data_IF_293129521658
#
_entry.id   IF_293129521658
#
_cell.length_a   1.000
_cell.length_b   1.000
_cell.length_c   1.000
_cell.angle_alpha   90.00
_cell.angle_beta   90.00
_cell.angle_gamma   90.00
#
_symmetry.space_group_name_H-M   'P 1'
#
loop_
_entity.id
_entity.type
_entity.pdbx_description
1 polymer ?
#
# COMPACT_ATOMS: atom_id res chain seq x y z
N UNK A 1 -12.97 -12.01 12.60
CA UNK A 1 -12.36 -13.22 12.23
C UNK A 1 -11.39 -13.74 13.26
N UNK A 2 -11.08 -14.84 14.01
CA UNK A 2 -10.22 -14.93 15.22
C UNK A 2 -8.98 -14.60 14.28
N UNK A 3 -8.22 -13.80 15.38
CA UNK A 3 -6.55 -13.46 15.22
C UNK A 3 -5.98 -14.44 15.09
N UNK A 4 -5.26 -14.52 13.55
CA UNK A 4 -4.17 -15.03 13.82
C UNK A 4 -2.71 -15.02 14.03
N UNK A 5 -2.26 -15.49 15.06
CA UNK A 5 -0.71 -15.82 15.80
C UNK A 5 0.35 -15.61 15.23
N UNK A 6 0.25 -16.52 13.73
CA UNK A 6 1.37 -16.48 13.40
C UNK A 6 1.13 -15.24 12.33
N UNK A 7 0.26 -14.91 11.88
CA UNK A 7 0.33 -13.68 11.10
C UNK A 7 0.93 -12.17 11.96
N UNK A 8 0.53 -12.42 13.37
CA UNK A 8 1.09 -11.07 14.18
C UNK A 8 2.15 -10.99 14.19
N UNK A 9 2.83 -12.67 14.35
CA UNK A 9 4.49 -12.48 14.85
C UNK A 9 4.90 -12.87 13.26
N UNK A 10 4.42 -12.67 12.13
CA UNK A 10 5.25 -12.50 10.88
C UNK A 10 5.68 -14.10 10.69
N UNK A 11 5.40 -14.90 11.46
CA UNK A 11 6.32 -16.01 11.34
C UNK A 11 5.07 -17.33 10.48
N UNK A 12 5.98 -18.52 9.70
CA UNK A 12 5.52 -19.49 9.00
C UNK A 12 4.49 -20.57 10.22
N UNK A 13 3.40 -20.94 10.20
CA UNK A 13 3.02 -22.42 11.36
C UNK A 13 3.96 -23.51 11.36
N UNK A 14 5.00 -23.64 10.74
CA UNK A 14 5.73 -24.77 10.46
C UNK A 14 7.40 -23.82 10.87
N UNK A 15 7.52 -22.94 12.10
CA UNK A 15 8.61 -22.27 12.75
C UNK A 15 8.57 -22.94 14.05
N UNK A 16 9.92 -23.19 14.15
CA UNK A 16 10.49 -23.69 15.36
C UNK A 16 10.48 -22.40 16.79
N UNK A 17 10.28 -23.46 17.72
CA UNK A 17 9.87 -22.89 18.92
C UNK A 17 11.23 -21.44 19.00
N UNK A 18 12.37 -22.12 18.85
CA UNK A 18 13.23 -20.82 18.70
C UNK A 18 12.72 -19.10 17.84
N UNK A 19 12.42 -19.54 16.69
CA UNK A 19 12.24 -18.72 15.70
C UNK A 19 11.19 -18.44 16.42
N UNK A 20 10.09 -18.65 16.71
CA UNK A 20 8.57 -17.92 17.52
C UNK A 20 9.06 -17.55 18.72
N UNK A 21 9.69 -17.59 19.46
CA UNK A 21 10.63 -16.90 20.80
C UNK A 21 11.36 -15.75 20.07
N UNK A 22 11.94 -15.58 19.08
CA UNK A 22 12.75 -14.93 18.66
C UNK A 22 11.91 -13.48 18.25
N UNK A 23 10.84 -13.78 17.55
CA UNK A 23 9.44 -13.49 16.96
C UNK A 23 8.64 -12.76 17.64
N UNK A 24 8.34 -13.14 19.12
CA UNK A 24 7.91 -12.56 20.28
C UNK A 24 8.46 -11.36 20.58
N UNK A 25 10.40 -11.69 20.87
CA UNK A 25 11.05 -11.09 21.73
C UNK A 25 11.16 -9.69 20.75
N UNK A 26 10.93 -9.50 19.33
CA UNK A 26 11.47 -8.81 18.33
C UNK A 26 10.00 -7.75 18.29
N UNK A 27 8.90 -8.42 18.56
CA UNK A 27 7.65 -8.00 17.93
C UNK A 27 7.20 -7.05 19.57
N UNK A 28 7.55 -7.80 21.11
CA UNK A 28 6.93 -7.61 22.07
C UNK A 28 8.16 -6.09 22.00
N UNK A 29 9.06 -5.87 21.58
CA UNK A 29 9.99 -4.60 22.16
C UNK A 29 10.04 -3.61 20.92
N UNK A 30 9.21 -3.73 19.86
CA UNK A 30 8.41 -2.71 18.96
C UNK A 30 7.64 -2.04 19.80
N UNK A 31 6.78 -2.92 19.89
CA UNK A 31 4.95 -2.24 21.12
C UNK A 31 5.59 -1.98 21.93
N UNK A 32 6.24 -1.99 22.97
CA UNK A 32 6.31 -1.85 24.37
C UNK A 32 7.10 -0.17 24.26
N UNK A 33 7.59 0.12 22.88
CA UNK A 33 8.32 1.02 22.46
C UNK A 33 7.26 2.58 22.51
N UNK A 34 6.20 1.64 21.17
CA UNK A 34 4.81 2.37 21.17
C UNK A 34 4.06 3.02 22.17
N UNK A 35 4.16 2.21 23.64
CA UNK A 35 3.43 2.58 24.29
C UNK A 35 3.52 3.98 25.02
N UNK A 36 4.62 4.58 24.70
CA UNK A 36 5.07 5.71 25.31
C UNK A 36 5.17 7.09 24.24
N UNK A 37 4.18 6.79 23.26
CA UNK A 37 3.07 7.98 22.54
C UNK A 37 2.32 8.77 23.26
N UNK A 38 3.04 10.19 22.80
CA UNK A 38 2.16 11.45 23.32
C UNK A 38 0.65 11.43 22.63
N UNK A 39 0.14 10.65 21.43
CA UNK A 39 -1.17 10.01 21.37
C UNK A 39 -1.71 9.44 21.95
N UNK A 40 -3.15 9.67 22.21
CA UNK A 40 -3.93 8.50 22.87
C UNK A 40 -4.18 7.63 22.28
N UNK A 41 -4.62 7.28 21.13
CA UNK A 41 -4.82 6.35 20.66
C UNK A 41 -3.76 5.72 19.39
N UNK A 42 -2.74 5.85 19.38
CA UNK A 42 -0.96 4.85 19.18
C UNK A 42 -1.10 3.92 20.24
N UNK A 43 -1.20 4.58 22.11
CA UNK A 43 -1.12 3.97 23.07
C UNK A 43 -1.96 3.51 22.95
N UNK A 44 -3.54 3.26 23.05
CA UNK A 44 -4.49 2.15 22.79
C UNK A 44 -3.96 1.33 21.91
N UNK A 45 -3.56 1.60 20.60
CA UNK A 45 -3.17 0.60 20.24
C UNK A 45 -1.92 -0.30 20.01
N UNK A 46 -0.81 0.46 20.71
CA UNK A 46 0.34 -0.67 20.90
C UNK A 46 0.03 -1.14 22.30
N UNK A 47 -0.83 -1.34 23.32
CA UNK A 47 -1.46 -1.52 24.45
C UNK A 47 -2.21 -2.93 23.56
N UNK A 48 -3.16 -2.74 22.97
CA UNK A 48 -3.66 -4.16 22.64
C UNK A 48 -2.36 -4.97 21.56
N UNK A 49 -1.37 -4.33 20.67
CA UNK A 49 -0.72 -5.27 20.41
C UNK A 49 0.24 -6.11 21.19
N UNK A 50 0.55 -5.39 22.18
CA UNK A 50 1.45 -6.13 23.24
C UNK A 50 0.27 -7.46 24.01
N UNK A 51 -1.01 -6.82 23.96
CA UNK A 51 -1.93 -8.08 24.67
C UNK A 51 -2.06 -9.60 23.85
N UNK A 52 -1.83 -8.76 22.09
CA UNK A 52 -2.38 -9.76 21.23
C UNK A 52 -0.78 -10.91 21.06
N UNK A 53 0.33 -10.32 21.14
CA UNK A 53 1.78 -10.90 21.73
C UNK A 53 2.06 -12.18 22.65
N UNK A 54 1.25 -11.27 23.85
CA UNK A 54 1.13 -11.86 25.22
C UNK A 54 0.25 -13.15 24.90
N UNK A 55 -1.17 -13.05 24.33
CA UNK A 55 -1.41 -14.15 24.03
C UNK A 55 -0.91 -15.31 22.66
N UNK A 56 -0.36 -14.70 21.91
CA UNK A 56 0.35 -15.31 21.46
C UNK A 56 1.85 -16.02 21.56
N UNK A 57 2.32 -15.48 22.89
CA UNK A 57 3.03 -16.32 23.58
C UNK A 57 2.76 -17.64 24.06
N UNK A 58 1.26 -17.46 25.19
CA UNK A 58 0.80 -18.37 25.59
C UNK A 58 0.59 -19.70 24.74
N UNK A 59 -0.07 -19.24 23.57
CA UNK A 59 -0.69 -20.39 22.64
C UNK A 59 0.76 -20.91 22.02
N UNK A 60 1.50 -19.90 21.54
CA UNK A 60 2.51 -20.85 20.60
C UNK A 60 3.93 -21.09 21.19
N UNK A 61 4.51 -20.90 22.25
CA UNK A 61 5.45 -21.21 23.17
C UNK A 61 5.66 -22.97 23.91
N UNK A 62 4.03 -23.07 24.40
CA UNK A 62 3.99 -24.75 24.82
C UNK A 62 3.33 -25.32 23.82
N UNK A 63 3.93 -26.67 23.76
CA UNK A 63 3.81 -27.60 22.57
C UNK A 63 2.54 -27.59 23.01
N UNK A 64 1.45 -28.10 23.37
CA UNK A 64 0.57 -28.56 23.88
C UNK A 64 -0.63 -27.74 23.81
N UNK A 65 -0.21 -26.16 23.99
CA UNK A 65 -1.35 -25.47 23.79
C UNK A 65 -0.74 -25.16 22.71
N UNK A 66 0.15 -24.92 21.41
CA UNK A 66 0.34 -24.91 19.97
C UNK A 66 -0.68 -26.15 19.58
N UNK A 67 -0.41 -27.17 19.63
CA UNK A 67 -1.22 -28.47 19.32
C UNK A 67 -3.07 -28.02 18.75
N UNK A 68 -3.46 -27.50 20.43
CA UNK A 68 -4.51 -27.06 20.64
C UNK A 68 -5.48 -26.14 19.41
N UNK A 69 -4.33 -25.20 19.93
CA UNK A 69 -4.53 -23.84 18.92
C UNK A 69 -4.39 -24.01 17.33
N UNK A 70 -3.46 -24.81 16.97
CA UNK A 70 -3.28 -25.37 15.51
C UNK A 70 -4.69 -26.15 15.11
N UNK A 71 -5.11 -27.10 15.70
CA UNK A 71 -6.14 -28.01 15.89
C UNK A 71 -7.71 -26.29 15.78
N UNK A 72 -7.74 -25.90 16.65
CA UNK A 72 -8.85 -24.43 16.30
C UNK A 72 -8.65 -24.07 15.33
N UNK A 73 -7.51 -23.35 15.04
CA UNK A 73 -7.05 -22.92 13.64
C UNK A 73 -7.71 -23.44 11.89
N UNK A 74 -7.13 -25.11 12.55
CA UNK A 74 -7.53 -26.07 11.27
C UNK A 74 -9.33 -25.98 11.57
N UNK A 75 -9.75 -26.00 12.60
CA UNK A 75 -11.35 -26.35 12.64
C UNK A 75 -12.44 -25.36 12.09
N UNK A 76 -11.75 -24.13 12.39
CA UNK A 76 -11.81 -22.30 12.13
C UNK A 76 -11.83 -22.58 10.19
N UNK A 77 -10.95 -23.00 9.76
CA UNK A 77 -10.07 -22.92 8.26
C UNK A 77 -11.82 -23.98 7.83
N UNK A 78 -11.80 -25.43 8.07
CA UNK A 78 -12.09 -26.16 8.17
C UNK A 78 -14.04 -25.52 7.93
N UNK A 79 -14.33 -24.79 9.12
CA UNK A 79 -15.86 -24.19 9.08
C UNK A 79 -16.21 -23.13 8.09
N UNK A 80 -14.67 -22.70 7.81
CA UNK A 80 -14.81 -21.49 6.84
C UNK A 80 -15.05 -22.54 5.63
N UNK A 81 -14.91 -22.78 5.58
CA UNK A 81 -14.30 -23.65 3.82
C UNK A 81 -15.78 -24.57 3.40
N UNK A 82 -16.22 -25.41 4.79
CA UNK A 82 -17.46 -25.62 4.78
C UNK A 82 -18.64 -24.39 4.54
N UNK A 83 -18.77 -23.60 5.27
CA UNK A 83 -19.87 -22.91 5.02
C UNK A 83 -19.31 -22.10 3.27
N UNK A 84 -18.46 -22.55 2.93
CA UNK A 84 -17.83 -22.19 1.61
C UNK A 84 -18.59 -23.30 0.39
N UNK A 85 -18.60 -24.30 1.11
CA UNK A 85 -19.22 -26.05 0.03
C UNK A 85 -20.52 -26.26 0.46
N UNK A 86 -21.33 -25.87 1.44
CA UNK A 86 -22.60 -25.46 1.93
C UNK A 86 -23.19 -25.43 0.66
N UNK A 87 -23.67 -25.58 -0.30
CA UNK A 87 -24.80 -25.54 -1.46
C UNK A 87 -24.53 -26.73 -2.45
N UNK A 88 -24.44 -27.91 -2.24
CA UNK A 88 -24.56 -28.87 -3.68
C UNK A 88 -24.32 -30.18 -2.62
N UNK A 89 -25.68 -30.71 -2.79
CA UNK A 89 -26.36 -32.10 -3.05
C UNK A 89 -25.50 -33.66 -2.41
N UNK A 90 -26.47 -34.41 -1.76
CA UNK A 90 -26.14 -35.07 -1.34
C UNK A 90 -26.74 -36.54 -2.29
N UNK A 91 -25.67 -37.87 -2.05
CA UNK A 91 -26.35 -38.60 -2.95
C UNK A 91 -24.72 -39.74 -3.15
N UNK A 92 -25.14 -40.90 -2.02
CA UNK A 92 -24.49 -41.91 -1.94
C UNK A 92 -24.08 -42.64 -3.32
N UNK A 93 -23.33 -43.84 -3.21
CA UNK A 93 -22.45 -44.19 -4.66
C UNK A 93 -21.42 -44.94 -4.05
N UNK A 94 -21.38 -46.16 -3.65
CA UNK A 94 -20.30 -47.09 -2.95
C UNK A 94 -19.68 -47.48 -4.19
N UNK A 95 -18.57 -47.74 -4.57
CA UNK A 95 -17.76 -48.93 -5.66
C UNK A 95 -16.18 -48.60 -6.24
N UNK A 96 -15.66 -49.69 -5.59
CA UNK A 96 -13.88 -49.39 -6.25
C UNK A 96 -13.75 -49.90 -7.54
N UNK A 97 -12.77 -48.97 -8.33
CA UNK A 97 -11.82 -49.95 -8.97
C UNK A 97 -10.99 -48.87 -10.08
N UNK A 98 -9.61 -49.26 -9.71
CA UNK A 98 -8.55 -49.53 -10.92
C UNK A 98 -9.01 -48.56 -12.17
N UNK A 99 -7.78 -48.13 -12.25
CA UNK A 99 -6.89 -48.32 -14.14
C UNK A 99 -7.25 -46.81 -14.91
N UNK A 100 -6.02 -46.57 -15.67
CA UNK A 100 -5.68 -46.09 -16.71
C UNK A 100 -6.19 -44.53 -17.37
N UNK A 101 -5.71 -43.67 -17.06
CA UNK A 101 -6.13 -42.48 -17.81
C UNK A 101 -5.60 -42.90 -19.27
N UNK A 102 -6.23 -42.71 -20.26
CA UNK A 102 -5.57 -42.80 -21.69
C UNK A 102 -6.13 -41.27 -22.09
N UNK A 103 -5.67 -40.47 -22.65
CA UNK A 103 -6.36 -39.12 -23.54
C UNK A 103 -7.10 -38.56 -24.61
N UNK A 104 -7.30 -37.67 -23.94
CA UNK A 104 -7.57 -36.81 -25.30
C UNK A 104 -7.96 -35.19 -25.18
N UNK A 105 -7.04 -34.20 -25.31
CA UNK A 105 -7.39 -32.91 -26.12
C UNK A 105 -8.65 -32.76 -26.88
N UNK A 106 -9.69 -32.11 -27.02
CA UNK A 106 -10.64 -31.36 -27.70
C UNK A 106 -10.18 -30.00 -28.32
N UNK A 107 -9.82 -29.89 -29.95
CA UNK A 107 -9.88 -28.80 -30.15
C UNK A 107 -11.05 -29.04 -31.26
N UNK A 108 -10.84 -27.73 -31.42
CA UNK A 108 -12.30 -26.87 -31.68
C UNK A 108 -13.06 -27.25 -32.82
N UNK A 109 -14.31 -26.93 -32.78
CA UNK A 109 -15.41 -27.19 -33.91
C UNK A 109 -15.57 -25.64 -34.77
N UNK A 110 -15.98 -26.36 -36.35
CA UNK A 110 -16.18 -25.11 -37.21
C UNK A 110 -17.81 -24.75 -37.48
N UNK A 111 -18.06 -23.71 -37.57
CA UNK A 111 -19.54 -23.40 -38.48
C UNK A 111 -19.35 -23.40 -39.90
N UNK A 112 -20.87 -23.15 -40.12
CA UNK A 112 -20.95 -22.86 -41.39
C UNK A 112 -21.99 -21.82 -41.80
N UNK A 113 -21.86 -21.04 -42.83
CA UNK A 113 -22.57 -19.54 -42.79
C UNK A 113 -23.98 -19.76 -43.59
N UNK A 114 -24.47 -18.76 -43.81
CA UNK A 114 -25.65 -18.27 -44.24
C UNK A 114 -25.32 -17.94 -45.74
N UNK A 115 -26.41 -17.10 -46.27
CA UNK A 115 -27.86 -16.46 -46.11
C UNK A 115 -28.64 -16.67 -46.80
N UNK A 116 -30.05 -16.25 -46.96
CA UNK A 116 -31.29 -16.05 -47.67
C UNK A 116 -32.15 -15.29 -46.83
N UNK A 117 -32.97 -14.37 -47.48
CA UNK A 117 -34.07 -13.52 -46.76
C UNK A 117 -35.18 -13.90 -47.24
N UNK A 118 -36.28 -13.01 -47.16
CA UNK A 118 -37.43 -12.95 -46.19
C UNK A 118 -38.89 -13.08 -46.86
N UNK A 119 -39.30 -13.24 -45.98
CA UNK A 119 -41.40 -13.22 -45.98
C UNK A 119 -41.73 -12.81 -44.20
N UNK A 120 -42.71 -12.07 -44.40
CA UNK A 120 -43.68 -11.36 -43.23
C UNK A 120 -45.13 -12.01 -43.88
N UNK A 121 -46.27 -11.60 -43.42
CA UNK A 121 -46.80 -11.20 -41.80
C UNK A 121 -47.80 -11.73 -41.30
N UNK A 122 -48.04 -11.59 -39.36
CA UNK A 122 -49.07 -11.63 -38.87
C UNK A 122 -50.09 -13.57 -39.35
N UNK A 123 -50.69 -13.18 -38.29
CA UNK A 123 -51.61 -12.62 -36.85
C UNK A 123 -51.89 -12.99 -35.52
N UNK A 124 -52.16 -12.32 -34.41
CA UNK A 124 -53.05 -12.89 -33.38
C UNK A 124 -53.09 -13.89 -32.48
N UNK A 125 -52.93 -13.75 -31.24
CA UNK A 125 -53.86 -14.45 -30.49
C UNK A 125 -53.66 -14.66 -29.17
N UNK A 126 -54.15 -14.24 -27.78
CA UNK A 126 -54.02 -15.20 -26.55
C UNK A 126 -53.41 -14.51 -25.36
N UNK A 127 -53.40 -13.71 -24.31
CA UNK A 127 -54.35 -13.67 -23.02
C UNK A 127 -53.88 -14.78 -22.29
N UNK A 128 -53.57 -14.17 -20.42
CA UNK A 128 -54.39 -14.59 -19.73
C UNK A 128 -53.19 -15.13 -18.51
N UNK A 129 -53.21 -14.57 -17.73
CA UNK A 129 -53.13 -15.10 -15.88
C UNK A 129 -51.85 -15.16 -15.86
N UNK A 130 -51.30 -14.24 -14.88
CA UNK A 130 -51.76 -13.99 -13.45
C UNK A 130 -51.13 -14.88 -12.41
N UNK A 131 -50.02 -13.66 -11.50
CA UNK A 131 -49.77 -14.51 -10.63
C UNK A 131 -48.97 -13.65 -9.75
N UNK A 132 -49.11 -13.44 -8.43
CA UNK A 132 -49.04 -11.96 -7.67
C UNK A 132 -48.46 -12.72 -6.36
N UNK A 133 -47.13 -12.24 -6.16
CA UNK A 133 -46.72 -12.65 -4.70
C UNK A 133 -45.49 -12.97 -4.27
N UNK A 134 -44.72 -11.55 -3.45
CA UNK A 134 -44.07 -11.86 -2.93
C UNK A 134 -42.62 -10.61 -3.24
N UNK A 135 -42.09 -10.02 -2.12
CA UNK A 135 -41.09 -8.93 -2.70
C UNK A 135 -39.69 -9.15 -3.13
N UNK A 136 -39.85 -8.89 -4.17
CA UNK A 136 -38.26 -9.57 -4.76
C UNK A 136 -36.99 -8.60 -4.01
N UNK A 137 -36.46 -9.37 -3.13
CA UNK A 137 -35.30 -9.14 -2.60
C UNK A 137 -34.48 -9.65 -3.90
N UNK A 138 -34.04 -8.81 -4.53
CA UNK A 138 -32.85 -9.04 -5.52
C UNK A 138 -31.63 -9.55 -4.69
N UNK A 139 -31.75 -10.97 -4.23
CA UNK A 139 -30.52 -11.30 -3.61
C UNK A 139 -29.87 -12.16 -4.86
N UNK A 140 -29.10 -11.04 -5.05
CA UNK A 140 -28.04 -11.68 -6.51
C UNK A 140 -27.20 -12.99 -5.53
N UNK A 141 -28.19 -13.75 -6.04
CA UNK A 141 -27.78 -15.20 -6.20
C UNK A 141 -25.81 -15.41 -6.37
N UNK A 142 -25.35 -15.75 -5.29
CA UNK A 142 -23.76 -15.36 -5.08
C UNK A 142 -23.28 -16.83 -6.18
N UNK A 143 -22.97 -16.63 -6.97
CA UNK A 143 -22.97 -17.40 -7.79
C UNK A 143 -21.09 -18.27 -7.67
N UNK A 144 -21.19 -19.06 -6.74
CA UNK A 144 -20.05 -20.35 -6.65
C UNK A 144 -18.75 -19.85 -7.53
N UNK A 145 -19.09 -19.80 -9.01
CA UNK A 145 -17.51 -19.65 -9.86
C UNK A 145 -17.21 -18.43 -9.59
N UNK A 146 -18.00 -16.96 -9.56
CA UNK A 146 -17.58 -15.90 -9.49
C UNK A 146 -16.50 -15.79 -8.33
N UNK A 147 -16.93 -15.97 -6.80
CA UNK A 147 -16.59 -16.15 -5.91
C UNK A 147 -15.39 -17.00 -5.44
N UNK A 148 -14.59 -17.80 -6.74
CA UNK A 148 -13.86 -18.88 -6.71
C UNK A 148 -12.78 -18.18 -7.66
N UNK A 149 -13.19 -17.75 -8.96
CA UNK A 149 -11.71 -16.66 -9.92
C UNK A 149 -11.92 -15.38 -8.65
N UNK A 150 -12.62 -15.09 -8.02
CA UNK A 150 -12.25 -13.69 -6.79
C UNK A 150 -11.21 -13.95 -6.18
N UNK A 151 -11.24 -15.62 -5.81
CA UNK A 151 -10.15 -16.14 -4.60
C UNK A 151 -8.97 -16.34 -5.25
N UNK A 152 -8.84 -16.72 -6.25
CA UNK A 152 -7.53 -17.11 -7.31
C UNK A 152 -7.04 -15.74 -7.60
N UNK A 153 -7.98 -14.60 -7.80
CA UNK A 153 -7.46 -13.34 -8.30
C UNK A 153 -6.76 -12.63 -7.34
N UNK A 154 -7.31 -12.35 -6.05
CA UNK A 154 -6.78 -12.57 -4.95
C UNK A 154 -5.13 -12.71 -4.24
N UNK A 155 -5.47 -14.45 -4.18
CA UNK A 155 -3.82 -15.24 -4.57
C UNK A 155 -2.83 -15.18 -5.44
N UNK A 156 -3.52 -14.82 -7.06
CA UNK A 156 -2.28 -14.69 -7.67
C UNK A 156 -1.79 -12.95 -7.33
N UNK A 157 -2.73 -12.27 -7.09
CA UNK A 157 -2.34 -10.50 -6.40
C UNK A 157 -0.83 -10.88 -5.91
N UNK A 158 -1.52 -11.21 -4.40
CA UNK A 158 -0.62 -11.36 -3.18
C UNK A 158 0.58 -12.21 -3.46
N UNK A 159 0.59 -13.35 -4.91
CA UNK A 159 1.79 -13.75 -4.98
C UNK A 159 2.91 -12.67 -6.57
N UNK A 160 2.06 -11.35 -6.74
CA UNK A 160 2.95 -10.24 -7.66
C UNK A 160 2.42 -10.96 -9.51
N UNK A 161 1.91 -12.15 -9.51
CA UNK A 161 1.22 -12.91 -10.89
C UNK A 161 -0.11 -12.00 -11.38
N UNK A 162 0.01 -10.48 -11.51
CA UNK A 162 -0.49 -9.67 -11.67
C UNK A 162 -1.48 -10.02 -13.11
N UNK A 163 -0.89 -10.16 -14.34
CA UNK A 163 -1.54 -10.87 -15.32
C UNK A 163 -2.36 -11.76 -15.08
N UNK A 164 -2.04 -12.74 -13.99
CA UNK A 164 -2.95 -14.20 -13.69
C UNK A 164 -4.41 -13.45 -13.23
N UNK A 165 -3.68 -12.44 -11.84
CA UNK A 165 -4.52 -11.63 -11.03
C UNK A 165 -5.60 -11.19 -12.31
N UNK A 166 -4.92 -10.64 -12.97
CA UNK A 166 -5.94 -9.73 -13.78
C UNK A 166 -7.09 -10.46 -14.78
N UNK A 167 -6.20 -11.15 -15.57
CA UNK A 167 -7.24 -12.39 -16.31
C UNK A 167 -8.72 -13.07 -15.07
N UNK A 168 -8.46 -13.49 -13.68
CA UNK A 168 -9.56 -13.94 -13.13
C UNK A 168 -10.52 -12.80 -12.93
N UNK A 169 -10.12 -11.70 -12.32
CA UNK A 169 -10.66 -10.38 -12.12
C UNK A 169 -11.71 -9.59 -13.25
N UNK A 170 -10.88 -9.94 -14.50
CA UNK A 170 -11.73 -9.77 -15.89
C UNK A 170 -13.02 -10.76 -15.83
N UNK A 171 -12.74 -12.10 -16.05
CA UNK A 171 -13.75 -12.92 -16.00
C UNK A 171 -14.96 -12.47 -15.44
N UNK A 172 -14.55 -11.91 -13.71
CA UNK A 172 -15.66 -11.54 -12.77
C UNK A 172 -16.50 -10.06 -13.38
N UNK A 173 -15.70 -9.42 -13.82
CA UNK A 173 -16.35 -8.13 -14.56
C UNK A 173 -16.48 -8.08 -15.88
N UNK A 174 -16.70 -9.30 -16.65
CA UNK A 174 -17.47 -9.37 -17.73
C UNK A 174 -18.93 -9.86 -17.52
N UNK A 175 -19.32 -10.60 -15.74
CA UNK A 175 -20.80 -11.28 -15.43
C UNK A 175 -21.10 -10.87 -14.68
N UNK A 176 -20.05 -9.58 -13.30
CA UNK A 176 -20.53 -8.87 -12.76
C UNK A 176 -19.93 -7.41 -12.88
N UNK A 177 -20.08 -6.29 -13.46
CA UNK A 177 -19.41 -5.06 -14.10
C UNK A 177 -19.28 -4.51 -12.71
N UNK A 178 -20.46 -4.23 -11.96
CA UNK A 178 -20.09 -3.64 -10.62
C UNK A 178 -19.98 -3.83 -9.42
N UNK A 179 -19.02 -5.32 -9.47
CA UNK A 179 -19.02 -6.04 -8.55
C UNK A 179 -17.30 -5.10 -7.77
N UNK A 180 -17.22 -4.78 -6.53
CA UNK A 180 -16.33 -3.74 -6.44
C UNK A 180 -15.35 -4.24 -5.94
N UNK A 181 -15.33 -5.73 -5.54
CA UNK A 181 -14.27 -6.52 -5.04
C UNK A 181 -13.37 -7.18 -6.91
N UNK A 182 -14.08 -7.40 -7.86
CA UNK A 182 -13.56 -7.40 -8.99
C UNK A 182 -12.51 -6.16 -9.43
N UNK A 183 -13.35 -4.99 -9.27
CA UNK A 183 -12.72 -3.92 -9.82
C UNK A 183 -11.33 -3.03 -9.07
N UNK A 184 -11.76 -3.52 -7.49
CA UNK A 184 -10.58 -3.06 -6.87
C UNK A 184 -9.61 -3.83 -7.36
N UNK A 185 -9.77 -4.97 -7.33
CA UNK A 185 -8.41 -6.30 -7.62
C UNK A 185 -8.13 -5.85 -8.74
N UNK A 186 -8.70 -5.83 -10.01
CA UNK A 186 -8.18 -5.47 -11.40
C UNK A 186 -6.88 -4.18 -11.32
N UNK A 187 -8.00 -3.04 -10.41
CA UNK A 187 -7.20 -1.88 -10.36
C UNK A 187 -5.69 -2.15 -9.75
N UNK A 188 -5.59 -3.13 -8.57
CA UNK A 188 -4.31 -3.56 -7.98
C UNK A 188 -3.26 -4.34 -8.80
N UNK A 189 -4.25 -5.21 -9.27
CA UNK A 189 -3.11 -5.79 -10.61
C UNK A 189 -2.89 -4.92 -12.05
N UNK A 190 -3.28 -3.85 -12.03
CA UNK A 190 -3.02 -3.25 -13.30
C UNK A 190 -1.75 -2.42 -12.52
N UNK A 191 -1.88 -1.70 -11.70
CA UNK A 191 -0.92 -1.10 -10.99
C UNK A 191 0.10 -1.93 -10.51
N UNK A 192 0.07 -3.12 -9.97
CA UNK A 192 1.49 -4.07 -9.87
C UNK A 192 2.00 -4.32 -11.33
N UNK A 193 1.17 -4.47 -12.39
CA UNK A 193 1.76 -5.26 -13.78
C UNK A 193 2.36 -3.39 -13.94
N UNK A 194 2.76 -2.58 -13.49
CA UNK A 194 3.56 -1.24 -14.27
C UNK A 194 2.30 -0.06 -15.14
N UNK A 195 1.20 -1.07 -15.29
CA UNK A 195 0.42 -0.21 -16.08
C UNK A 195 -0.67 0.65 -14.57
N UNK A 196 0.20 1.49 -14.19
CA UNK A 196 0.04 2.14 -13.25
C UNK A 196 -1.27 3.84 -13.66
N UNK A 197 -1.18 4.09 -14.58
CA UNK A 197 -2.29 4.93 -15.14
C UNK A 197 -3.82 4.57 -15.15
N UNK A 198 -3.57 3.04 -15.61
CA UNK A 198 -4.87 2.40 -16.17
C UNK A 198 -5.59 1.82 -15.01
N UNK A 199 -4.88 1.47 -13.84
CA UNK A 199 -5.13 0.97 -12.53
C UNK A 199 -5.47 1.53 -11.76
N UNK A 200 -5.26 2.88 -11.63
CA UNK A 200 -5.65 4.52 -10.71
C UNK A 200 -7.16 4.90 -11.01
N UNK A 201 -7.31 5.17 -12.25
CA UNK A 201 -8.09 5.20 -13.27
C UNK A 201 -9.74 4.54 -13.07
N UNK A 202 -8.94 3.10 -12.85
CA UNK A 202 -10.43 1.69 -12.61
C UNK A 202 -10.22 2.56 -11.01
N UNK A 203 -9.56 1.91 -10.49
CA UNK A 203 -9.87 2.25 -8.59
C UNK A 203 -10.53 3.80 -8.42
N UNK A 204 -9.94 4.87 -9.39
CA UNK A 204 -10.71 5.87 -8.84
C UNK A 204 -12.31 6.22 -9.56
N UNK A 205 -12.51 5.64 -10.44
CA UNK A 205 -13.99 5.50 -10.99
C UNK A 205 -14.95 4.78 -9.90
N UNK A 206 -13.97 3.70 -9.21
CA UNK A 206 -14.68 2.65 -7.88
C UNK A 206 -15.05 3.50 -7.18
N UNK A 207 -14.58 4.38 -6.54
CA UNK A 207 -14.69 4.97 -5.29
C UNK A 207 -15.69 6.23 -6.30
N UNK A 208 -15.75 7.01 -7.17
CA UNK A 208 -16.32 7.50 -7.47
C UNK A 208 -18.32 7.35 -7.85
N UNK A 209 -18.14 5.69 -8.63
CA UNK A 209 -19.38 5.25 -8.52
C UNK A 209 -19.72 4.79 -7.27
N UNK A 210 -19.03 4.46 -5.88
CA UNK A 210 -19.22 3.83 -4.71
C UNK A 210 -18.68 4.97 -4.10
N UNK A 211 -19.02 5.85 -3.10
CA UNK A 211 -18.14 6.93 -2.06
C UNK A 211 -18.24 6.38 -0.88
N UNK A 212 -19.12 5.66 -0.26
CA UNK A 212 -19.70 5.14 0.94
C UNK A 212 -18.44 3.34 0.97
N UNK A 213 -18.04 3.11 -0.19
CA UNK A 213 -17.49 1.67 -0.07
C UNK A 213 -16.08 2.13 0.41
N UNK A 214 -15.74 2.01 1.72
CA UNK A 214 -14.60 2.20 2.56
C UNK A 214 -13.20 1.36 1.99
N UNK A 215 -13.31 -0.30 1.70
CA UNK A 215 -12.72 -1.06 0.95
C UNK A 215 -12.60 -0.39 -0.50
N UNK A 216 -13.38 0.06 -1.12
CA UNK A 216 -12.96 0.35 -2.52
C UNK A 216 -11.80 2.09 -2.31
N UNK A 217 -12.44 3.22 -1.39
CA UNK A 217 -11.30 3.94 -0.78
C UNK A 217 -9.94 3.24 -0.22
N UNK A 218 -9.75 2.42 0.22
CA UNK A 218 -8.68 1.51 0.98
C UNK A 218 -8.05 1.27 -0.45
N UNK A 219 -8.31 0.25 -0.93
CA UNK A 219 -7.80 0.21 -2.14
C UNK A 219 -7.12 0.69 -2.84
N UNK A 220 -7.84 2.55 -3.24
CA UNK A 220 -7.48 3.47 -3.95
C UNK A 220 -6.19 4.04 -3.34
N UNK A 221 -6.17 4.08 -1.86
CA UNK A 221 -5.24 4.96 -0.68
C UNK A 221 -3.84 4.03 -0.62
N UNK A 222 -4.09 2.90 -0.74
CA UNK A 222 -3.04 1.28 -1.14
C UNK A 222 -2.17 1.57 -2.25
N UNK A 223 -3.19 1.79 -3.66
CA UNK A 223 -2.64 1.92 -4.75
C UNK A 223 -1.85 3.12 -5.26
N UNK A 224 -2.26 4.56 -4.41
CA UNK A 224 -1.55 5.77 -4.11
C UNK A 224 -0.29 5.72 -3.78
N UNK A 225 -0.05 4.84 -2.55
CA UNK A 225 1.12 4.82 -1.64
C UNK A 225 1.78 3.80 -2.44
N UNK A 226 1.61 2.91 -2.56
CA UNK A 226 2.39 2.40 -3.31
C UNK A 226 3.39 2.89 -4.27
N UNK A 227 2.88 3.61 -5.58
CA UNK A 227 3.12 4.62 -6.45
C UNK A 227 3.86 5.15 -6.29
N UNK A 228 3.42 5.92 -5.08
CA UNK A 228 3.98 6.79 -4.29
C UNK A 228 5.39 6.41 -3.95
N UNK A 229 5.78 5.35 -3.02
CA UNK A 229 6.61 4.79 -2.55
C UNK A 229 8.02 4.02 -3.77
N UNK A 230 7.40 3.57 -4.50
CA UNK A 230 7.93 2.63 -5.33
C UNK A 230 8.73 3.70 -6.85
N UNK A 231 8.02 5.04 -6.80
CA UNK A 231 8.63 5.92 -7.67
C UNK A 231 9.45 7.05 -7.37
N UNK A 232 9.89 6.89 -5.57
CA UNK A 232 11.34 7.41 -5.36
C UNK A 232 12.40 6.57 -5.13
N UNK A 233 13.86 6.87 -4.95
CA UNK A 233 14.61 6.70 -4.76
C UNK A 233 15.18 5.59 -3.55
N UNK A 234 15.59 4.98 -3.51
CA UNK A 234 16.13 3.94 -2.31
C UNK A 234 17.42 3.97 -1.85
N UNK A 235 17.36 4.21 -0.56
CA UNK A 235 18.84 4.31 0.08
C UNK A 235 18.87 3.17 1.11
N UNK A 236 20.09 2.09 0.67
CA UNK A 236 20.71 1.27 1.63
C UNK A 236 21.24 1.77 2.71
N UNK A 237 21.31 1.42 3.76
CA UNK A 237 22.09 2.38 4.73
C UNK A 237 22.87 1.46 5.44
N UNK A 238 23.76 0.42 4.65
CA UNK A 238 24.54 -0.62 4.55
C UNK A 238 24.56 -1.73 5.65
N UNK A 239 23.31 -1.54 6.63
CA UNK A 239 23.02 -2.43 7.08
C UNK A 239 21.38 -3.33 6.63
N UNK A 240 20.84 -3.54 5.72
CA UNK A 240 20.51 -3.91 4.85
C UNK A 240 18.68 -3.76 4.95
N UNK A 241 18.51 -2.51 5.27
CA UNK A 241 17.75 -1.85 5.58
C UNK A 241 17.56 -0.73 3.86
N UNK A 242 16.66 -0.39 3.39
CA UNK A 242 16.29 0.26 2.15
C UNK A 242 15.46 1.14 2.65
N UNK A 243 15.63 2.41 2.10
CA UNK A 243 14.75 3.56 3.26
C UNK A 243 14.29 4.31 1.33
N UNK A 244 13.20 4.56 1.70
CA UNK A 244 12.65 5.38 0.69
C UNK A 244 13.17 7.28 0.66
N UNK A 245 13.86 7.58 -0.57
CA UNK A 245 14.29 8.92 -0.38
C UNK A 245 13.61 9.86 -1.30
N UNK A 246 13.51 11.01 -1.28
CA UNK A 246 12.77 11.85 -2.32
C UNK A 246 14.24 12.58 -2.72
N UNK A 247 14.92 12.21 -4.46
CA UNK A 247 15.81 13.34 -4.91
C UNK A 247 15.78 13.93 -5.66
N UNK A 248 14.02 14.49 -6.16
CA UNK A 248 13.61 15.06 -7.92
C UNK A 248 12.49 15.87 -7.21
N UNK A 249 12.41 16.98 -7.73
CA UNK A 249 11.21 17.99 -7.42
C UNK A 249 10.33 16.79 -8.12
N UNK A 250 10.38 16.16 -9.45
CA UNK A 250 9.19 14.74 -9.80
C UNK A 250 8.54 14.44 -9.08
N UNK A 251 9.82 13.41 -8.45
CA UNK A 251 9.02 12.61 -6.99
C UNK A 251 8.30 13.43 -6.00
N UNK A 252 8.85 14.59 -5.34
CA UNK A 252 8.47 15.47 -4.11
C UNK A 252 6.86 15.43 -4.51
N UNK A 253 6.71 16.56 -6.24
CA UNK A 253 5.62 16.66 -6.72
C UNK A 253 4.49 15.58 -6.87
N UNK A 254 4.62 14.18 -7.17
CA UNK A 254 4.24 13.49 -6.82
C UNK A 254 3.60 12.68 -5.98
N UNK A 255 4.91 12.45 -5.01
CA UNK A 255 4.50 12.46 -3.27
C UNK A 255 3.35 12.77 -3.12
N UNK A 256 3.14 14.58 -2.54
CA UNK A 256 2.25 15.57 -2.79
C UNK A 256 1.44 15.09 -3.51
N UNK A 257 1.25 15.34 -4.37
CA UNK A 257 -0.34 14.83 -5.00
C UNK A 257 -1.11 13.41 -4.18
N UNK A 258 -0.27 12.28 -4.12
CA UNK A 258 -0.89 11.31 -3.37
C UNK A 258 -1.28 11.36 -2.39
N UNK A 259 0.12 11.95 -0.84
CA UNK A 259 -0.66 12.41 -0.03
C UNK A 259 -2.26 13.09 -0.10
N UNK A 260 -1.98 13.98 -0.85
CA UNK A 260 -3.22 14.65 -1.14
C UNK A 260 -4.40 14.43 -1.03
N UNK A 261 -4.51 13.09 -2.29
CA UNK A 261 -5.60 12.46 -2.70
C UNK A 261 -5.78 11.24 -1.46
N UNK A 262 -5.17 10.33 -0.77
CA UNK A 262 -4.70 9.71 -0.13
C UNK A 262 -6.15 10.51 1.64
N UNK A 263 -5.34 11.86 1.64
CA UNK A 263 -6.34 12.37 2.90
C UNK A 263 -7.41 12.90 2.61
N UNK A 264 -7.80 13.14 1.13
CA UNK A 264 -9.49 13.37 0.74
C UNK A 264 -10.38 12.39 0.50
N UNK A 265 -10.02 10.59 0.83
CA UNK A 265 -10.29 10.05 0.72
C UNK A 265 -11.31 9.68 2.46
N UNK A 266 -10.46 10.32 3.41
CA UNK A 266 -11.24 10.73 4.67
C UNK A 266 -11.43 9.31 5.52
N UNK A 267 -10.23 8.55 4.90
CA UNK A 267 -10.65 6.90 5.76
C UNK A 267 -10.37 7.14 7.17
N UNK A 268 -10.13 6.64 8.31
CA UNK A 268 -9.96 6.17 9.15
C UNK A 268 -8.85 4.67 9.77
N UNK A 269 -8.95 4.18 8.67
CA UNK A 269 -8.72 3.09 8.57
C UNK A 269 -6.70 3.43 9.34
N UNK A 270 -6.39 2.07 10.08
CA UNK A 270 -5.09 2.14 10.98
C UNK A 270 -3.76 2.38 8.65
N UNK A 271 -4.29 1.45 8.25
CA UNK A 271 -3.21 1.13 7.61
C UNK A 271 -3.30 2.65 6.51
N UNK A 272 -3.99 3.13 6.20
CA UNK A 272 -4.26 4.46 5.75
C UNK A 272 -3.58 5.36 5.95
N UNK A 273 -4.05 5.82 7.18
CA UNK A 273 -3.70 7.08 8.65
C UNK A 273 -1.81 6.62 8.54
N UNK A 274 -1.44 5.23 8.41
CA UNK A 274 0.01 4.68 8.36
C UNK A 274 0.62 5.20 6.87
N UNK A 275 0.09 4.91 5.55
CA UNK A 275 0.72 5.55 4.42
C UNK A 275 1.07 6.96 3.92
N UNK A 276 -0.47 7.38 4.43
CA UNK A 276 -0.26 9.00 4.93
C UNK A 276 0.48 9.73 5.54
N UNK A 277 0.79 9.10 6.63
CA UNK A 277 1.75 9.64 7.68
C UNK A 277 3.37 9.29 7.42
N UNK A 278 3.85 8.42 6.54
CA UNK A 278 5.14 7.98 5.65
C UNK A 278 4.95 9.18 4.62
N UNK A 279 4.21 9.18 3.81
CA UNK A 279 4.33 9.75 2.68
C UNK A 279 4.86 11.64 3.44
N UNK A 280 3.89 11.97 4.36
CA UNK A 280 4.20 13.42 4.90
C UNK A 280 5.65 12.88 5.63
N UNK A 281 6.13 12.30 6.11
CA UNK A 281 7.37 12.54 6.64
C UNK A 281 8.54 12.37 5.93
N UNK A 282 8.31 11.73 4.39
CA UNK A 282 9.28 11.56 3.68
C UNK A 282 9.45 13.20 2.75
N UNK A 283 7.91 13.74 2.50
CA UNK A 283 7.76 14.93 2.06
C UNK A 283 8.40 16.06 3.06
N UNK A 284 8.15 15.90 4.44
CA UNK A 284 9.18 16.73 5.38
C UNK A 284 10.19 16.74 5.47
N UNK A 285 10.71 15.19 5.52
CA UNK A 285 12.81 15.01 4.67
C UNK A 285 13.46 15.85 4.30
N UNK A 286 12.56 15.31 2.92
CA UNK A 286 12.56 16.07 1.55
C UNK A 286 12.64 17.61 2.02
N UNK A 287 12.42 18.41 2.61
CA UNK A 287 12.21 19.76 2.11
C UNK A 287 12.91 20.72 3.73
N UNK A 288 13.62 19.36 4.22
CA UNK A 288 14.49 19.98 6.05
C UNK A 288 15.51 20.97 5.15
N UNK A 289 15.99 21.77 5.79
CA UNK A 289 16.89 22.94 5.41
C UNK A 289 18.18 22.01 5.64
N UNK A 290 18.73 21.95 5.10
CA UNK A 290 20.25 21.15 4.96
C UNK A 290 21.44 22.17 4.66
N UNK A 291 22.21 22.33 5.81
CA UNK A 291 23.71 23.68 5.31
C UNK A 291 24.39 22.75 4.01
N UNK A 292 24.42 23.54 3.13
CA UNK A 292 25.64 22.93 2.80
C UNK A 292 27.23 23.81 2.68
N UNK A 293 28.24 22.99 2.92
CA UNK A 293 29.75 23.59 3.05
C UNK A 293 30.29 23.97 2.16
N UNK A 294 30.13 25.62 2.00
CA UNK A 294 30.60 26.30 1.09
C UNK A 294 32.47 26.26 0.47
N UNK A 295 32.31 25.73 -0.60
CA UNK A 295 33.68 25.79 -0.65
C UNK A 295 34.16 27.16 -1.02
N UNK A 296 34.18 28.21 -1.29
CA UNK A 296 34.42 29.48 -1.35
C UNK A 296 33.78 30.56 0.01
N UNK A 297 34.14 30.00 1.02
CA UNK A 297 33.75 30.70 2.03
C UNK A 297 34.39 32.50 2.16
N UNK A 298 35.46 32.79 1.40
CA UNK A 298 36.28 33.71 1.05
C UNK A 298 35.11 34.82 0.22
N UNK A 299 34.09 34.40 -0.68
CA UNK A 299 33.44 35.18 -1.49
C UNK A 299 32.07 36.21 -0.12
N UNK A 300 32.36 35.42 0.63
CA UNK A 300 30.76 35.88 1.19
C UNK A 300 31.62 36.95 2.92
N UNK A 301 33.34 36.26 2.98
CA UNK A 301 33.56 36.81 3.98
C UNK A 301 34.40 38.02 3.70
N UNK A 302 35.04 38.33 2.35
CA UNK A 302 35.59 39.51 2.24
C UNK A 302 34.94 40.64 1.89
N UNK A 303 33.79 40.88 1.65
CA UNK A 303 32.94 41.96 1.17
C UNK A 303 31.98 42.20 2.88
N UNK A 304 31.72 41.00 2.98
CA UNK A 304 30.79 41.31 4.45
C UNK A 304 32.01 42.20 5.68
N UNK A 305 33.63 41.87 5.93
CA UNK A 305 34.51 42.41 6.26
C UNK A 305 34.60 43.69 5.84
N UNK A 306 34.41 44.33 4.38
CA UNK A 306 34.68 45.46 4.07
C UNK A 306 33.24 46.09 4.04
N UNK A 307 31.72 45.62 4.47
CA UNK A 307 30.85 46.52 4.82
C UNK A 307 30.96 46.37 6.25
N UNK A 308 31.19 45.97 7.14
CA UNK A 308 31.73 46.30 8.57
C UNK A 308 32.80 47.08 8.76
N UNK A 309 33.75 47.32 7.48
CA UNK A 309 34.58 48.42 7.86
C UNK A 309 34.00 49.95 7.52
N UNK A 310 33.55 49.81 6.48
CA UNK A 310 32.50 50.98 6.16
C UNK A 310 31.52 51.53 6.89
N UNK A 311 31.05 50.63 7.37
CA UNK A 311 30.00 51.06 8.52
C UNK A 311 31.13 51.92 9.78
N UNK A 312 31.88 51.39 10.12
CA UNK A 312 32.77 52.00 11.12
C UNK A 312 33.61 53.00 10.55
N UNK A 313 33.63 53.06 9.33
CA UNK A 313 34.40 54.68 8.63
C UNK A 313 33.41 55.55 8.57
N UNK A 314 32.25 55.30 8.12
CA UNK A 314 31.21 56.41 7.67
C UNK A 314 30.88 57.16 9.01
N UNK A 315 31.32 58.56 8.72
CA UNK A 315 30.58 59.78 9.85
C UNK A 315 29.44 59.84 9.52
N UNK A 316 28.96 60.01 8.54
CA UNK A 316 27.20 60.00 7.85
C UNK A 316 26.30 59.16 8.74
N UNK A 317 24.90 59.31 9.09
CA UNK A 317 24.46 58.47 9.96
C UNK A 317 23.44 57.35 8.36
N UNK A 318 23.24 58.33 6.96
CA UNK A 318 22.85 57.57 6.23
C UNK A 318 23.66 56.56 5.60
N UNK A 319 25.23 56.79 5.53
CA UNK A 319 26.13 55.91 4.91
C UNK A 319 25.57 54.64 6.05
N UNK A 320 26.14 54.54 7.25
CA UNK A 320 26.33 53.61 8.16
C UNK A 320 24.53 52.80 7.78
N UNK A 321 23.50 53.43 7.53
CA UNK A 321 22.29 52.51 7.20
C UNK A 321 22.63 51.81 6.16
N UNK A 322 23.18 52.24 4.90
CA UNK A 322 23.70 51.42 3.65
C UNK A 322 24.53 50.76 4.08
N UNK A 323 25.70 50.84 4.51
CA UNK A 323 26.40 49.49 5.33
C UNK A 323 25.76 48.35 5.74
N UNK A 324 24.88 48.96 6.92
CA UNK A 324 24.09 47.73 7.74
C UNK A 324 23.23 47.07 6.66
N UNK A 325 22.39 47.76 5.79
CA UNK A 325 21.53 47.24 5.02
C UNK A 325 22.80 46.03 3.57
N UNK A 326 23.78 46.51 3.28
CA UNK A 326 24.72 45.77 2.87
C UNK A 326 25.23 44.35 3.47
N UNK A 327 25.58 44.53 4.91
CA UNK A 327 25.97 43.48 5.86
C UNK A 327 24.94 42.34 5.99
N UNK A 328 22.77 42.70 6.04
CA UNK A 328 21.92 42.25 5.53
C UNK A 328 21.77 41.00 4.55
N UNK A 329 22.35 42.07 3.42
CA UNK A 329 22.11 41.71 1.87
C UNK A 329 23.03 40.44 1.96
N UNK A 330 23.93 40.58 2.35
CA UNK A 330 25.50 39.34 2.50
C UNK A 330 24.68 38.41 3.30
N UNK A 331 24.88 38.50 4.35
CA UNK A 331 24.06 37.24 5.24
C UNK A 331 23.13 36.58 4.63
N UNK A 332 21.78 37.53 3.97
CA UNK A 332 20.83 36.79 3.76
C UNK A 332 21.22 36.48 2.54
N UNK A 333 22.17 36.75 1.49
CA UNK A 333 22.62 35.96 0.27
C UNK A 333 23.19 34.65 0.92
N UNK A 334 24.25 34.30 1.51
CA UNK A 334 24.44 33.36 2.15
C UNK A 334 23.93 32.30 2.54
N UNK A 335 22.84 33.08 3.55
CA UNK A 335 21.54 32.03 4.35
C UNK A 335 20.55 31.24 2.90
N UNK A 336 20.36 32.39 1.85
CA UNK A 336 20.01 31.50 0.91
C UNK A 336 19.95 30.74 0.08
N UNK A 337 21.26 30.93 -0.60
CA UNK A 337 22.45 30.36 -0.79
C UNK A 337 22.85 28.91 -0.32
N UNK A 338 23.14 28.76 1.07
CA UNK A 338 23.75 27.95 1.36
C UNK A 338 22.54 26.89 2.49
N UNK A 339 21.34 27.60 2.84
CA UNK A 339 20.24 26.91 3.59
C UNK A 339 19.59 25.80 1.97
N UNK A 340 19.83 25.02 1.38
CA UNK A 340 18.71 24.26 0.45
C UNK A 340 18.41 22.94 1.17
N UNK A 341 17.40 22.72 0.00
CA UNK A 341 15.98 21.73 0.94
C UNK A 341 17.08 20.29 0.34
N UNK A 342 16.66 19.41 1.72
CA UNK A 342 17.62 18.05 1.74
C UNK A 342 17.21 17.33 0.36
N UNK A 343 16.28 17.33 -0.31
CA UNK A 343 16.57 16.59 -1.73
C UNK A 343 17.33 16.86 -2.64
N UNK A 344 17.63 18.26 -2.74
CA UNK A 344 18.88 18.71 -3.85
C UNK A 344 19.95 18.17 -3.77
N UNK A 345 20.36 17.59 -1.73
CA UNK A 345 21.79 16.98 -1.59
C UNK A 345 21.15 15.85 -1.78
N UNK A 346 20.40 14.86 -1.54
CA UNK A 346 20.25 13.35 -1.95
C UNK A 346 20.51 12.97 -3.19
N UNK A 347 20.46 14.12 -4.09
CA UNK A 347 20.77 13.58 -5.42
C UNK A 347 22.38 13.83 -5.52
N UNK A 348 22.94 14.34 -5.08
CA UNK A 348 24.73 14.47 -4.61
C UNK A 348 25.49 13.52 -4.28
N UNK A 349 24.88 13.16 -2.84
CA UNK A 349 24.99 11.80 -2.59
C UNK A 349 24.73 10.83 -3.62
N UNK A 350 23.51 10.84 -4.08
CA UNK A 350 23.80 9.47 -4.84
C UNK A 350 24.23 8.99 -6.30
N UNK A 351 24.86 10.24 -6.26
CA UNK A 351 25.72 10.11 -7.57
C UNK A 351 27.72 9.95 -7.38
N UNK A 352 27.32 9.95 -5.86
CA UNK A 352 28.79 8.93 -5.79
C UNK A 352 29.10 8.09 -4.81
N UNK A 353 27.51 7.30 -4.85
CA UNK A 353 27.07 6.61 -3.18
C UNK A 353 27.18 5.93 -4.52
N UNK A 354 28.00 4.57 -5.89
CA UNK A 354 28.53 3.60 -6.39
C UNK A 354 29.18 2.88 -5.14
N UNK A 355 30.33 3.46 -4.31
CA UNK A 355 30.63 2.53 -3.63
C UNK A 355 30.46 3.46 -2.22
N UNK A 356 30.11 2.79 -1.24
CA UNK A 356 30.28 2.28 -0.18
C UNK A 356 30.46 3.44 0.84
N UNK A 357 30.01 4.11 0.34
CA UNK A 357 30.16 5.58 1.04
C UNK A 357 28.58 5.83 2.04
N UNK A 358 29.22 6.41 3.65
CA UNK A 358 27.99 6.35 4.53
C UNK A 358 26.75 7.43 3.99
N UNK A 359 25.72 7.68 3.80
CA UNK A 359 24.61 8.55 3.34
C UNK A 359 24.38 9.63 3.90
N UNK A 360 24.03 10.71 4.31
CA UNK A 360 23.98 11.66 4.46
C UNK A 360 23.36 11.75 5.73
N UNK A 361 24.37 11.62 7.03
CA UNK A 361 23.83 11.81 8.31
C UNK A 361 23.00 13.12 8.88
N UNK A 362 21.74 12.92 8.63
CA UNK A 362 21.23 13.76 9.08
C UNK A 362 20.93 13.83 10.92
N UNK A 363 21.59 14.73 11.56
CA UNK A 363 21.37 15.24 12.99
C UNK A 363 19.98 15.20 13.69
N UNK A 364 19.25 15.30 12.61
CA UNK A 364 17.68 14.70 13.28
C UNK A 364 17.01 14.04 13.75
N UNK A 365 16.82 13.32 14.94
CA UNK A 365 15.85 11.87 15.41
C UNK A 365 15.58 11.49 14.15
N UNK A 366 15.53 10.86 13.18
CA UNK A 366 14.84 9.33 12.50
C UNK A 366 14.91 8.38 14.22
N UNK A 367 13.56 9.18 14.58
CA UNK A 367 12.85 8.16 15.87
C UNK A 367 12.99 6.55 15.50
N UNK A 368 13.81 5.53 14.69
CA UNK A 368 13.61 4.58 14.30
C UNK A 368 12.26 3.78 15.35
N UNK A 369 11.59 4.00 14.62
CA UNK A 369 10.26 3.13 14.94
C UNK A 369 10.66 1.67 14.17
N UNK A 370 11.65 1.07 15.06
CA UNK A 370 11.40 -0.50 15.34
C UNK A 370 10.31 -0.18 16.10
#
# INVERSE_FOLDING_TARGET
MPVDYYEILEVAPGASTEQIRAAITAQRRVWVRRQSSPDPERRAYAEQRVRDVDAAEKALLDAAARSAYDEKLARARRSAATKGTGTGAGGQGSGSNGDAVRDRVPAPTPAPGGPGGPRGPGPSGGTGSGGSGGPGTSGHRRDPDLDDHLRRGDRYLEQGRWRLAQAEYDYVREREPDNLRALTGLGAAQVGAGRVKEGLTVLQRAVEANPEAEDVKVALATALYEVAVTSVDHWGDGRGTDRPVITSRRQYTLVRRHLRRIRKLELTDWNVTMYAEELKDLLAEARAPVWVRSRSLRLYLVPLAGAILFVALAHVESLRVVGACWIVLIVALYVLRHRQPAWKQHRRGYGRGRGGGRGPTYGGTFRKGI
#
